data_IF_262870402688
#
_entry.id   IF_262870402688
#
_cell.length_a   1.000
_cell.length_b   1.000
_cell.length_c   1.000
_cell.angle_alpha   90.00
_cell.angle_beta   90.00
_cell.angle_gamma   90.00
#
_symmetry.space_group_name_H-M   'P 1'
#
loop_
_entity.id
_entity.type
_entity.pdbx_description
1 polymer ?
#
# COMPACT_ATOMS: atom_id res chain seq x y z
N UNK A 1 -23.19 -18.19 14.81
CA UNK A 1 -23.35 -17.42 13.61
C UNK A 1 -21.94 -17.96 12.82
N UNK A 2 -22.69 -19.05 11.66
CA UNK A 2 -21.56 -20.00 11.11
C UNK A 2 -21.70 -18.81 10.01
N UNK A 3 -20.17 -18.59 9.50
CA UNK A 3 -19.97 -17.78 8.45
C UNK A 3 -19.50 -18.91 7.20
N UNK A 4 -20.46 -18.21 6.58
CA UNK A 4 -21.02 -19.82 5.44
C UNK A 4 -19.78 -19.51 4.29
N UNK A 5 -19.04 -20.57 4.28
CA UNK A 5 -17.72 -20.62 3.04
C UNK A 5 -18.44 -19.89 1.79
N UNK A 6 -18.42 -18.49 2.03
CA UNK A 6 -18.07 -17.65 0.78
C UNK A 6 -16.74 -17.79 0.43
N UNK A 7 -16.58 -19.14 -0.92
CA UNK A 7 -15.44 -19.06 -1.17
C UNK A 7 -15.36 -17.53 -1.87
N UNK A 8 -14.46 -16.54 -1.65
CA UNK A 8 -14.60 -15.96 -2.07
C UNK A 8 -14.01 -15.84 -3.58
N UNK A 9 -14.52 -15.61 -4.47
CA UNK A 9 -14.26 -15.78 -5.87
C UNK A 9 -12.78 -14.51 -6.47
N UNK A 10 -12.26 -14.51 -5.26
CA UNK A 10 -10.59 -13.39 -5.41
C UNK A 10 -9.91 -14.36 -6.47
N UNK A 11 -10.04 -13.93 -8.11
CA UNK A 11 -8.92 -14.43 -8.69
C UNK A 11 -7.74 -13.82 -8.27
N UNK A 12 -6.69 -14.51 -7.92
CA UNK A 12 -5.45 -13.73 -7.39
C UNK A 12 -4.62 -13.50 -8.19
N UNK A 13 -4.51 -13.85 -9.70
CA UNK A 13 -4.14 -13.47 -10.86
C UNK A 13 -4.47 -12.13 -11.53
N UNK A 14 -6.07 -11.71 -11.21
CA UNK A 14 -6.30 -10.63 -11.04
C UNK A 14 -5.81 -9.20 -10.34
N UNK A 15 -5.98 -9.76 -9.19
CA UNK A 15 -5.78 -9.02 -7.96
C UNK A 15 -4.31 -8.57 -7.95
N UNK A 16 -3.38 -9.86 -8.48
CA UNK A 16 -2.14 -8.98 -8.85
C UNK A 16 -1.99 -8.04 -9.71
N UNK A 17 -2.22 -8.42 -10.66
CA UNK A 17 -2.72 -7.33 -12.29
C UNK A 17 -2.94 -6.38 -11.44
N UNK A 18 -4.14 -6.14 -11.00
CA UNK A 18 -4.80 -4.46 -10.52
C UNK A 18 -3.66 -3.87 -9.68
N UNK A 19 -3.34 -4.77 -9.13
CA UNK A 19 -2.00 -4.20 -7.58
C UNK A 19 -0.50 -3.19 -8.79
N UNK A 20 -0.58 -4.18 -10.09
CA UNK A 20 0.59 -4.08 -10.67
C UNK A 20 0.71 -2.59 -11.30
N UNK A 21 -1.09 -2.60 -12.14
CA UNK A 21 -1.34 -1.61 -12.79
C UNK A 21 -1.50 -0.25 -11.96
N UNK A 22 -2.16 -0.53 -10.94
CA UNK A 22 -2.43 0.70 -9.80
C UNK A 22 -0.88 0.93 -9.34
N UNK A 23 0.17 0.19 -9.19
CA UNK A 23 0.81 0.71 -8.75
C UNK A 23 2.11 1.71 -9.73
N UNK A 24 2.31 1.51 -11.15
CA UNK A 24 2.64 2.22 -11.86
C UNK A 24 2.16 3.46 -12.48
N UNK A 25 0.35 3.51 -12.21
CA UNK A 25 -0.30 4.95 -12.27
C UNK A 25 -0.11 5.30 -11.33
N UNK A 26 -0.27 5.29 -10.24
CA UNK A 26 0.33 5.88 -8.73
C UNK A 26 1.73 6.52 -9.02
N UNK A 27 2.72 5.73 -9.60
CA UNK A 27 4.06 5.86 -9.18
C UNK A 27 4.58 6.89 -10.42
N UNK A 28 3.57 6.72 -11.54
CA UNK A 28 3.28 7.97 -12.29
C UNK A 28 3.04 9.15 -11.93
N UNK A 29 1.85 8.89 -11.63
CA UNK A 29 1.52 10.09 -10.77
C UNK A 29 1.82 11.18 -10.20
N UNK A 30 2.78 10.52 -8.73
CA UNK A 30 3.65 10.81 -8.27
C UNK A 30 5.00 11.70 -8.49
N UNK A 31 5.38 10.74 -9.91
CA UNK A 31 6.46 11.63 -10.41
C UNK A 31 5.31 12.93 -11.06
N UNK A 32 4.31 13.04 -12.22
CA UNK A 32 4.20 14.10 -13.39
C UNK A 32 3.11 15.46 -12.14
N UNK A 33 2.71 14.53 -10.91
CA UNK A 33 1.98 15.75 -9.78
C UNK A 33 3.18 16.90 -9.63
N UNK A 34 4.16 16.03 -9.10
CA UNK A 34 5.60 16.92 -8.99
C UNK A 34 5.98 18.17 -9.73
N UNK A 35 6.11 17.61 -10.84
CA UNK A 35 6.43 18.38 -12.08
C UNK A 35 5.43 20.20 -12.00
N UNK A 36 4.51 19.58 -11.77
CA UNK A 36 3.50 20.69 -11.49
C UNK A 36 3.22 22.05 -10.54
N UNK A 37 4.32 21.57 -9.75
CA UNK A 37 4.28 22.49 -8.52
C UNK A 37 6.15 23.30 -8.43
N UNK A 38 6.53 23.19 -9.51
CA UNK A 38 7.41 23.92 -9.80
C UNK A 38 7.84 25.16 -10.50
N UNK A 39 7.05 25.34 -11.10
CA UNK A 39 6.70 26.70 -11.41
C UNK A 39 6.38 27.38 -10.52
N UNK A 40 6.06 27.24 -9.18
CA UNK A 40 5.77 28.24 -7.71
C UNK A 40 6.96 28.01 -7.26
N UNK A 41 7.74 27.11 -7.34
CA UNK A 41 9.30 26.70 -6.18
C UNK A 41 10.41 27.38 -6.38
N UNK A 42 11.02 28.03 -5.81
CA UNK A 42 12.14 28.59 -5.86
C UNK A 42 13.34 27.90 -6.99
N UNK A 43 14.00 27.90 -7.44
CA UNK A 43 15.38 27.02 -8.12
C UNK A 43 15.87 25.84 -6.97
N UNK A 44 15.80 26.27 -5.72
CA UNK A 44 16.42 25.52 -4.89
C UNK A 44 15.86 24.35 -4.34
N UNK A 45 14.62 24.20 -4.90
CA UNK A 45 13.83 22.98 -4.22
C UNK A 45 13.42 22.13 -5.38
N UNK A 46 13.96 21.91 -6.23
CA UNK A 46 13.59 21.22 -7.41
C UNK A 46 13.74 19.87 -6.65
N UNK A 47 12.36 19.34 -6.81
CA UNK A 47 11.59 18.05 -7.00
C UNK A 47 11.51 18.00 -7.64
N UNK A 48 12.57 16.52 -8.01
CA UNK A 48 12.86 15.67 -8.29
C UNK A 48 12.30 13.69 -9.18
N UNK A 49 11.07 14.65 -10.04
CA UNK A 49 10.36 13.38 -10.28
C UNK A 49 10.80 11.95 -10.45
N UNK A 50 12.01 11.34 -10.43
CA UNK A 50 12.94 10.79 -10.90
C UNK A 50 12.35 9.87 -9.21
N UNK A 51 13.13 10.79 -7.84
CA UNK A 51 12.68 10.35 -6.39
C UNK A 51 11.47 10.12 -6.47
N UNK A 52 10.75 11.11 -6.98
CA UNK A 52 8.94 10.62 -6.38
C UNK A 52 8.63 9.37 -6.80
N UNK A 53 8.97 8.86 -8.45
CA UNK A 53 8.92 7.59 -8.82
C UNK A 53 9.91 6.02 -8.01
N UNK A 54 11.00 6.59 -7.37
CA UNK A 54 11.46 5.62 -6.49
C UNK A 54 10.83 5.60 -5.45
N UNK A 55 10.89 6.69 -4.82
CA UNK A 55 10.05 6.25 -3.39
C UNK A 55 8.95 5.80 -2.92
N UNK A 56 8.27 6.18 -4.64
CA UNK A 56 6.60 5.61 -4.01
C UNK A 56 7.18 4.01 -3.96
N UNK A 57 7.64 3.42 -5.06
CA UNK A 57 8.32 2.17 -4.90
C UNK A 57 8.85 1.03 -3.60
N UNK A 58 10.06 2.38 -3.73
CA UNK A 58 10.26 1.63 -2.32
C UNK A 58 9.53 1.99 -1.14
N UNK A 59 8.74 2.66 -0.56
CA UNK A 59 7.42 2.70 0.44
C UNK A 59 6.42 1.57 0.27
N UNK A 60 5.98 1.14 -0.95
CA UNK A 60 4.83 0.32 -1.10
C UNK A 60 5.88 -1.16 -0.95
N UNK A 61 7.27 -1.13 -1.28
CA UNK A 61 7.80 -2.63 -1.50
C UNK A 61 7.97 -2.83 0.21
N UNK A 62 8.35 -1.80 0.61
CA UNK A 62 8.50 -2.19 2.35
C UNK A 62 7.50 -2.54 3.13
N UNK A 63 6.22 -1.62 3.03
CA UNK A 63 4.96 -1.31 3.54
C UNK A 63 4.50 -3.42 3.19
N UNK A 64 4.18 -3.69 1.79
CA UNK A 64 4.07 -4.36 1.48
C UNK A 64 4.63 -6.02 2.25
N UNK A 65 5.85 -5.98 1.92
CA UNK A 65 6.40 -7.12 2.88
C UNK A 65 6.42 -6.79 4.33
N UNK A 66 5.80 -5.98 4.92
CA UNK A 66 5.84 -5.34 6.65
C UNK A 66 4.66 -6.43 6.84
N UNK A 67 3.31 -5.62 6.00
CA UNK A 67 2.12 -6.44 6.30
C UNK A 67 1.95 -7.44 5.64
N UNK A 68 2.63 -8.35 4.95
CA UNK A 68 2.74 -9.61 4.55
C UNK A 68 3.38 -10.60 6.25
N UNK A 69 3.97 -9.89 6.18
CA UNK A 69 4.99 -10.14 7.42
C UNK A 69 4.06 -10.33 8.74
N UNK A 70 3.56 -9.53 9.05
CA UNK A 70 2.52 -9.12 10.11
C UNK A 70 1.62 -9.89 10.43
N UNK A 71 0.83 -10.20 8.86
CA UNK A 71 -0.48 -11.12 8.77
C UNK A 71 -0.16 -12.80 8.94
N UNK A 72 1.49 -12.89 8.61
CA UNK A 72 1.68 -13.86 8.40
C UNK A 72 1.57 -15.00 9.77
N UNK A 73 2.76 -13.79 10.73
CA UNK A 73 3.12 -14.05 12.10
C UNK A 73 2.33 -14.24 13.30
N UNK A 74 1.48 -13.00 13.30
CA UNK A 74 0.48 -12.40 14.59
C UNK A 74 -0.80 -12.34 14.32
N UNK A 75 -1.60 -12.64 12.81
CA UNK A 75 -2.92 -12.98 12.27
C UNK A 75 -3.20 -14.09 12.01
N UNK A 76 -2.02 -14.91 11.39
CA UNK A 76 -2.55 -16.11 11.33
C UNK A 76 -2.64 -17.13 12.29
N UNK A 77 -3.58 -17.11 13.20
CA UNK A 77 -4.17 -18.12 13.91
C UNK A 77 -4.90 -18.94 12.93
N UNK A 78 -4.82 -20.27 12.62
CA UNK A 78 -5.41 -21.52 12.01
C UNK A 78 -5.87 -21.33 11.19
N UNK A 79 -5.99 -21.16 9.82
CA UNK A 79 -6.23 -20.91 8.49
C UNK A 79 -5.17 -21.13 7.31
N UNK A 80 -4.18 -21.74 7.13
CA UNK A 80 -2.99 -21.82 5.71
C UNK A 80 -3.61 -21.15 4.47
N UNK A 81 -4.19 -20.30 4.66
CA UNK A 81 -5.23 -19.30 3.48
C UNK A 81 -4.39 -18.42 3.11
N UNK A 82 -3.15 -19.09 1.57
CA UNK A 82 -2.39 -18.29 1.22
C UNK A 82 -2.96 -17.06 0.37
N UNK A 83 -4.23 -17.07 0.17
CA UNK A 83 -4.71 -16.04 -0.24
C UNK A 83 -4.79 -14.83 0.26
N UNK A 84 -5.38 -15.00 1.34
CA UNK A 84 -5.75 -13.66 2.43
C UNK A 84 -4.42 -13.42 2.60
N UNK A 85 -3.44 -14.10 2.83
CA UNK A 85 -1.56 -13.62 2.81
C UNK A 85 -1.39 -12.59 1.77
N UNK A 86 -1.81 -12.90 0.35
CA UNK A 86 -1.33 -12.14 -0.66
C UNK A 86 -2.31 -10.96 -1.05
N UNK A 87 -3.62 -11.02 -0.29
CA UNK A 87 -4.47 -9.66 -0.18
C UNK A 87 -4.12 -8.99 0.80
N UNK A 88 -3.25 -9.11 1.89
CA UNK A 88 -2.85 -8.24 2.76
C UNK A 88 -1.46 -7.96 2.35
N UNK A 89 -0.57 -8.38 1.47
CA UNK A 89 0.46 -7.79 0.89
C UNK A 89 0.01 -7.06 -0.38
N UNK A 90 -0.16 -7.29 -1.25
CA UNK A 90 -0.58 -6.41 -2.16
C UNK A 90 -1.49 -4.65 -1.70
N UNK A 91 -2.53 -4.69 -0.65
CA UNK A 91 -3.39 -3.94 -0.02
C UNK A 91 -2.19 -2.47 0.77
N UNK A 92 -1.43 -3.47 1.73
CA UNK A 92 -0.14 -2.70 1.86
C UNK A 92 0.57 -2.40 1.09
N UNK A 93 1.18 -3.21 0.22
CA UNK A 93 1.81 -2.44 -0.87
C UNK A 93 1.31 -0.66 -1.56
N UNK A 94 0.30 -0.97 -1.64
CA UNK A 94 -0.86 0.46 -2.06
C UNK A 94 -0.66 1.29 -0.85
N UNK A 95 -0.61 0.70 0.38
CA UNK A 95 -0.79 1.45 1.45
C UNK A 95 0.12 2.62 1.64
N UNK A 96 1.39 1.95 1.26
CA UNK A 96 2.59 2.15 1.41
C UNK A 96 2.97 3.26 0.32
N UNK A 97 2.50 2.87 -0.65
CA UNK A 97 2.42 4.22 -2.08
C UNK A 97 1.55 5.17 -1.32
N UNK A 98 0.87 5.48 -1.11
CA UNK A 98 -0.31 5.93 -0.48
C UNK A 98 0.10 6.73 0.22
N UNK A 99 0.67 6.15 1.41
CA UNK A 99 1.68 6.99 2.47
C UNK A 99 2.88 7.41 2.24
N UNK A 100 3.31 7.35 0.93
CA UNK A 100 4.46 8.36 0.82
C UNK A 100 4.23 9.63 -0.05
N UNK A 101 2.82 9.63 -0.90
CA UNK A 101 2.79 10.28 -1.81
C UNK A 101 2.73 12.04 -1.85
N UNK A 102 2.55 12.49 -0.89
CA UNK A 102 2.78 14.04 -0.30
C UNK A 102 4.02 14.36 -0.24
N UNK A 103 4.89 13.59 -0.24
CA UNK A 103 6.69 13.96 -0.08
C UNK A 103 7.52 13.26 -0.68
N UNK A 104 7.16 11.96 -2.13
CA UNK A 104 7.84 11.43 -2.93
C UNK A 104 8.90 12.16 -3.04
N UNK A 105 8.55 12.85 -3.78
CA UNK A 105 9.55 14.26 -4.65
C UNK A 105 10.84 15.06 -3.94
N UNK A 106 10.87 14.90 -2.66
CA UNK A 106 11.20 15.84 -2.01
C UNK A 106 12.02 15.15 -0.57
N UNK A 107 11.70 14.04 -0.55
CA UNK A 107 12.09 12.74 0.56
C UNK A 107 13.46 12.28 0.44
N UNK A 108 14.46 11.97 1.03
CA UNK A 108 15.61 10.90 0.34
C UNK A 108 14.98 9.63 0.28
N UNK A 109 15.03 8.79 0.28
CA UNK A 109 14.77 7.17 -0.22
C UNK A 109 14.79 6.39 1.04
N UNK A 110 15.69 7.00 2.00
CA UNK A 110 15.95 6.15 3.42
C UNK A 110 14.47 7.20 4.33
N UNK A 111 14.15 7.57 3.79
CA UNK A 111 12.77 8.16 5.09
C UNK A 111 11.44 7.41 3.91
N UNK A 112 11.71 7.50 2.81
CA UNK A 112 10.55 6.63 2.21
C UNK A 112 10.29 5.27 2.28
N UNK A 113 11.62 4.77 2.74
CA UNK A 113 11.65 3.05 3.72
C UNK A 113 10.77 3.16 5.22
N UNK A 114 11.11 4.45 5.55
CA UNK A 114 10.61 4.11 6.85
C UNK A 114 9.15 4.83 6.81
N UNK A 115 8.72 5.32 6.18
CA UNK A 115 6.80 5.70 5.58
C UNK A 115 6.20 4.55 5.45
N UNK A 116 6.80 3.45 4.24
CA UNK A 116 6.21 2.48 4.26
C UNK A 116 5.98 1.00 5.55
N UNK A 117 7.75 1.72 6.14
CA UNK A 117 7.41 0.80 7.30
C UNK A 117 6.73 0.74 8.17
N UNK A 118 6.10 2.12 8.81
CA UNK A 118 5.16 2.84 9.11
C UNK A 118 3.24 2.69 8.85
N UNK A 119 3.83 2.46 7.35
CA UNK A 119 1.80 2.55 6.54
C UNK A 119 1.25 1.15 6.56
N UNK A 120 2.46 -0.38 6.93
CA UNK A 120 1.89 -1.49 6.88
C UNK A 120 1.39 -1.24 8.60
N UNK A 121 1.46 -1.37 9.46
CA UNK A 121 0.69 -1.01 10.71
C UNK A 121 -0.44 -0.68 10.57
N UNK A 122 -0.17 0.68 10.23
CA UNK A 122 -1.71 1.78 9.75
C UNK A 122 -2.62 1.21 9.23
N UNK A 123 -2.51 0.67 8.18
CA UNK A 123 -3.10 -0.14 7.09
C UNK A 123 -3.90 -1.12 8.07
N UNK A 124 -3.44 -2.73 8.52
CA UNK A 124 -3.76 -3.75 9.19
C UNK A 124 -4.63 -3.32 10.68
N UNK A 125 -4.35 -2.41 11.49
CA UNK A 125 -5.25 -1.46 12.53
C UNK A 125 -5.87 -1.05 11.80
N UNK A 126 -6.25 -0.52 10.68
CA UNK A 126 -7.27 -0.28 10.19
C UNK A 126 -8.27 -0.95 9.50
N UNK A 127 -7.98 -2.17 9.19
CA UNK A 127 -8.86 -3.36 8.94
C UNK A 127 -8.88 -3.38 10.21
N UNK A 128 -8.40 -4.13 11.44
CA UNK A 128 -9.10 -4.53 12.60
C UNK A 128 -9.66 -3.44 13.27
N UNK A 129 -9.61 -2.15 12.92
CA UNK A 129 -11.27 -1.09 13.34
C UNK A 129 -11.91 -1.49 12.54
N UNK A 130 -12.09 -1.62 11.61
CA UNK A 130 -13.48 -1.62 10.36
C UNK A 130 -14.14 -3.26 10.71
N UNK A 131 -13.60 -4.27 10.70
CA UNK A 131 -13.82 -5.67 11.34
C UNK A 131 -15.12 -6.00 12.55
N UNK A 132 -14.01 -4.95 13.91
CA UNK A 132 -14.57 -4.84 15.22
C UNK A 132 -15.96 -4.13 15.10
N UNK A 133 -15.65 -2.67 14.49
CA UNK A 133 -17.27 -2.03 14.25
C UNK A 133 -18.45 -2.66 13.45
N UNK A 134 -18.03 -4.04 12.70
CA UNK A 134 -19.02 -4.50 11.65
C UNK A 134 -19.47 -3.58 10.86
N UNK A 135 -18.52 -2.91 10.27
CA UNK A 135 -18.71 -2.13 9.00
C UNK A 135 -18.65 -3.23 8.18
N UNK A 136 -19.49 -3.04 7.16
CA UNK A 136 -19.88 -3.50 5.86
C UNK A 136 -18.21 -3.18 4.96
N UNK A 137 -17.48 -3.96 4.75
CA UNK A 137 -16.42 -3.21 3.30
C UNK A 137 -16.58 -3.82 2.05
N UNK A 138 -17.14 -3.28 1.08
CA UNK A 138 -18.18 -3.65 -0.20
C UNK A 138 -17.29 -3.98 -0.98
N UNK A 139 -15.83 -3.51 -0.56
CA UNK A 139 -14.46 -4.20 -1.84
C UNK A 139 -13.72 -4.65 -1.29
N UNK A 140 -14.38 -5.60 0.10
CA UNK A 140 -13.23 -6.59 0.61
C UNK A 140 -11.79 -6.33 1.06
N UNK A 141 -11.59 -5.09 1.13
CA UNK A 141 -10.26 -4.70 1.36
C UNK A 141 -9.66 -4.43 2.67
N UNK A 142 -10.22 -5.49 3.65
CA UNK A 142 -10.11 -5.91 4.94
C UNK A 142 -10.45 -7.33 5.20
#
# INVERSE_FOLDING_TARGET
LTYGNVESGIDLPKMIIGTFLITICFSVMNAVGLNSQWELASQKDRYNANYGFINAILSGSTSGLIGYLIKKYFMSSHVGNHLYDMKALCNSFIAGIVGVSIGSGSMEPKYAVMAGFFSAPCYIFGCFVFQNFTIDDPMENC
#
